data_IF_762208925056
#
_entry.id   IF_762208925056
#
_cell.length_a   1.000
_cell.length_b   1.000
_cell.length_c   1.000
_cell.angle_alpha   90.00
_cell.angle_beta   90.00
_cell.angle_gamma   90.00
#
_symmetry.space_group_name_H-M   'P 1'
#
loop_
_entity.id
_entity.type
_entity.pdbx_description
1 polymer ?
#
# COMPACT_ATOMS: atom_id res chain seq x y z
N UNK A 1 -17.67 34.92 31.95
CA UNK A 1 -19.25 35.09 32.10
C UNK A 1 -19.25 33.65 32.08
N UNK A 2 -20.73 33.68 32.90
CA UNK A 2 -21.16 31.81 32.16
C UNK A 2 -22.44 32.04 31.16
N UNK A 3 -21.93 31.23 30.56
CA UNK A 3 -22.78 31.32 29.18
C UNK A 3 -24.17 30.39 29.67
N UNK A 4 -25.49 30.95 29.49
CA UNK A 4 -26.24 30.64 29.72
C UNK A 4 -26.95 29.14 29.03
N UNK A 5 -27.40 28.31 29.90
CA UNK A 5 -27.83 27.09 29.27
C UNK A 5 -29.15 27.19 28.52
N UNK A 6 -29.30 26.92 27.57
CA UNK A 6 -30.81 27.01 26.32
C UNK A 6 -31.49 25.61 27.65
N UNK A 7 -32.68 26.61 27.33
CA UNK A 7 -34.04 26.14 28.21
C UNK A 7 -34.41 24.53 27.46
N UNK A 8 -34.02 23.98 26.09
CA UNK A 8 -34.19 23.18 25.14
C UNK A 8 -33.31 21.82 25.80
N UNK A 9 -32.42 22.22 26.56
CA UNK A 9 -31.80 21.40 26.55
C UNK A 9 -31.79 20.25 28.25
N UNK A 10 -33.19 20.86 28.89
CA UNK A 10 -33.39 20.27 29.93
C UNK A 10 -33.88 18.69 30.18
N UNK A 11 -34.28 18.11 28.93
CA UNK A 11 -34.63 16.55 28.89
C UNK A 11 -33.66 15.94 28.20
N UNK A 12 -32.53 15.95 27.87
CA UNK A 12 -31.63 15.53 26.57
C UNK A 12 -30.33 14.63 27.22
N UNK A 13 -30.12 13.40 26.92
CA UNK A 13 -29.16 12.67 27.56
C UNK A 13 -27.61 13.09 27.46
N UNK A 14 -27.11 13.47 28.30
CA UNK A 14 -25.58 14.11 28.30
C UNK A 14 -24.78 13.72 27.07
N UNK A 15 -24.88 12.34 26.55
CA UNK A 15 -23.90 11.88 25.64
C UNK A 15 -25.02 12.82 24.54
N UNK A 16 -26.07 12.61 24.00
CA UNK A 16 -26.92 12.79 22.84
C UNK A 16 -26.32 14.72 23.28
N UNK A 17 -26.60 15.20 23.97
CA UNK A 17 -26.10 16.87 24.31
C UNK A 17 -24.92 17.09 23.56
N UNK A 18 -24.11 16.41 24.13
CA UNK A 18 -22.29 16.41 23.44
C UNK A 18 -22.08 15.70 22.26
N UNK A 19 -22.88 15.38 21.86
CA UNK A 19 -22.47 15.09 20.42
C UNK A 19 -23.67 15.92 19.67
N UNK A 20 -24.67 16.74 19.84
CA UNK A 20 -25.17 17.63 19.38
C UNK A 20 -24.18 18.89 19.05
N UNK A 21 -23.65 19.24 20.47
CA UNK A 21 -22.74 20.52 20.61
C UNK A 21 -21.55 20.18 19.51
N UNK A 22 -20.72 19.54 19.32
CA UNK A 22 -19.67 18.61 18.41
C UNK A 22 -19.84 18.84 17.40
N UNK A 23 -21.33 18.74 16.84
CA UNK A 23 -21.61 18.46 15.41
C UNK A 23 -22.23 20.24 15.42
N UNK A 24 -23.09 20.76 16.07
CA UNK A 24 -23.49 22.27 15.48
C UNK A 24 -21.93 22.60 15.50
N UNK A 25 -20.93 23.09 15.98
CA UNK A 25 -19.71 23.05 16.36
C UNK A 25 -18.86 23.05 14.73
N UNK A 26 -18.89 21.55 14.11
CA UNK A 26 -18.12 21.65 13.35
C UNK A 26 -19.40 21.58 12.04
N UNK A 27 -20.51 22.18 12.00
CA UNK A 27 -21.24 22.13 11.18
C UNK A 27 -21.17 24.18 10.94
N UNK A 28 -21.03 24.71 12.39
CA UNK A 28 -21.20 26.21 11.93
C UNK A 28 -19.47 26.45 11.23
N UNK A 29 -18.17 25.66 11.48
CA UNK A 29 -17.39 26.03 10.84
C UNK A 29 -16.84 25.54 9.06
N UNK A 30 -17.69 24.61 9.02
CA UNK A 30 -17.20 24.09 7.99
C UNK A 30 -18.84 24.33 6.65
N UNK A 31 -19.74 24.94 7.14
CA UNK A 31 -20.61 25.35 6.15
C UNK A 31 -21.67 24.89 5.63
N UNK A 32 -22.84 24.84 5.36
CA UNK A 32 -24.10 24.18 4.92
C UNK A 32 -23.93 22.99 4.29
N UNK A 33 -23.02 22.94 3.55
CA UNK A 33 -22.73 21.47 2.37
C UNK A 33 -22.02 20.75 3.26
N UNK A 34 -21.37 21.24 4.27
CA UNK A 34 -21.39 19.82 5.44
C UNK A 34 -22.47 19.29 5.83
N UNK A 35 -23.41 20.06 6.48
CA UNK A 35 -24.88 19.60 6.86
C UNK A 35 -25.18 18.68 6.33
N UNK A 36 -25.42 19.11 4.76
CA UNK A 36 -25.77 18.11 3.69
C UNK A 36 -25.75 17.01 3.79
N UNK A 37 -24.25 17.33 3.27
CA UNK A 37 -23.24 15.66 3.52
C UNK A 37 -23.26 14.64 4.81
N UNK A 38 -23.34 15.54 5.63
CA UNK A 38 -23.50 14.48 6.97
C UNK A 38 -24.67 14.02 7.35
N UNK A 39 -25.77 14.88 6.49
CA UNK A 39 -26.96 14.68 6.63
C UNK A 39 -27.42 12.86 5.46
N UNK A 40 -26.47 13.11 4.77
CA UNK A 40 -27.09 12.15 3.73
C UNK A 40 -26.22 11.02 4.07
N UNK A 41 -25.41 10.79 4.63
CA UNK A 41 -23.88 10.23 5.02
C UNK A 41 -24.73 9.11 6.36
N UNK A 42 -25.28 9.59 6.97
CA UNK A 42 -25.89 8.95 8.43
C UNK A 42 -27.25 8.90 8.72
N UNK A 43 -28.61 8.94 7.09
CA UNK A 43 -29.56 8.58 7.19
C UNK A 43 -29.88 7.40 8.13
N UNK A 44 -29.45 6.30 7.99
CA UNK A 44 -29.37 5.06 8.66
C UNK A 44 -28.86 4.81 10.41
N UNK A 45 -28.67 6.02 11.03
CA UNK A 45 -27.48 5.53 12.10
C UNK A 45 -28.76 6.44 12.76
N UNK A 46 -28.64 5.58 13.89
CA UNK A 46 -29.71 6.50 15.09
C UNK A 46 -29.74 7.41 15.82
N UNK A 47 -27.78 7.18 15.92
CA UNK A 47 -26.80 8.78 16.42
C UNK A 47 -27.10 9.94 16.02
N UNK A 48 -27.65 10.11 14.53
CA UNK A 48 -27.67 11.33 14.00
C UNK A 48 -29.24 11.61 13.80
N UNK A 49 -29.89 10.81 14.24
CA UNK A 49 -31.29 11.34 14.15
C UNK A 49 -31.85 12.77 14.87
N UNK A 50 -31.32 13.80 15.33
CA UNK A 50 -31.34 14.80 15.46
C UNK A 50 -31.21 15.78 14.12
N UNK A 51 -30.51 15.48 13.35
CA UNK A 51 -30.53 15.97 11.89
C UNK A 51 -31.55 15.98 11.28
N UNK A 52 -32.37 14.69 11.88
CA UNK A 52 -33.49 14.45 10.95
C UNK A 52 -35.25 14.37 11.71
N UNK A 53 -35.25 15.44 12.44
CA UNK A 53 -36.13 16.13 13.20
C UNK A 53 -36.48 15.26 14.36
N UNK A 54 -35.01 14.30 14.88
CA UNK A 54 -35.39 13.49 16.03
C UNK A 54 -34.87 14.18 17.16
N UNK A 55 -35.13 13.11 18.38
CA UNK A 55 -34.51 13.49 19.83
C UNK A 55 -33.08 14.19 19.30
N UNK A 56 -33.30 15.89 20.54
CA UNK A 56 -32.39 17.19 20.10
C UNK A 56 -32.47 17.81 18.73
N UNK A 57 -33.47 17.70 18.08
CA UNK A 57 -33.37 18.66 16.71
C UNK A 57 -33.63 19.58 16.93
N UNK A 58 -34.03 20.71 18.14
CA UNK A 58 -34.50 21.65 18.62
C UNK A 58 -33.26 22.18 18.94
N UNK A 59 -32.70 21.51 19.88
CA UNK A 59 -31.54 21.85 20.73
C UNK A 59 -30.36 22.24 19.67
N UNK A 60 -29.93 21.11 18.38
CA UNK A 60 -29.20 20.93 17.67
C UNK A 60 -29.32 22.37 17.05
N UNK A 61 -30.73 22.99 16.44
CA UNK A 61 -30.88 23.91 15.33
C UNK A 61 -30.45 25.06 15.95
N UNK A 62 -30.74 25.44 17.57
CA UNK A 62 -30.68 26.30 18.47
C UNK A 62 -29.17 26.64 18.65
N UNK A 63 -28.28 25.17 18.92
CA UNK A 63 -26.93 26.01 19.31
C UNK A 63 -25.99 25.92 17.95
N UNK A 64 -26.81 25.61 16.48
CA UNK A 64 -26.33 25.62 15.41
C UNK A 64 -26.24 27.19 15.12
N UNK A 65 -27.24 27.79 15.73
CA UNK A 65 -27.58 29.47 15.30
C UNK A 65 -26.89 30.12 16.28
N UNK A 66 -26.81 29.82 17.63
CA UNK A 66 -25.98 30.22 18.34
C UNK A 66 -24.28 30.70 18.07
N UNK A 67 -23.93 29.68 17.51
CA UNK A 67 -22.53 29.15 16.87
C UNK A 67 -22.45 30.23 15.20
N UNK A 68 -23.62 30.24 14.60
CA UNK A 68 -23.43 31.21 13.40
C UNK A 68 -23.86 32.82 13.87
N UNK A 69 -24.38 32.94 15.15
CA UNK A 69 -24.48 34.33 15.65
C UNK A 69 -23.80 35.25 16.18
N UNK A 70 -22.85 34.06 16.87
CA UNK A 70 -21.58 34.34 17.72
C UNK A 70 -20.61 35.25 16.90
N UNK A 71 -20.60 34.97 15.58
CA UNK A 71 -19.51 35.30 14.38
C UNK A 71 -20.18 36.14 13.19
N UNK A 72 -21.62 36.96 13.65
CA UNK A 72 -21.53 37.69 12.75
C UNK A 72 -21.82 38.62 13.15
N UNK A 73 -21.20 40.06 12.91
CA UNK A 73 -21.26 41.06 12.95
C UNK A 73 -20.66 41.57 11.97
N UNK A 74 -21.60 42.47 11.03
CA UNK A 74 -21.26 43.52 9.91
C UNK A 74 -20.94 42.43 8.24
N UNK A 75 -21.00 42.35 7.71
CA UNK A 75 -22.23 43.53 6.98
C UNK A 75 -22.59 43.05 5.34
N UNK A 76 -23.97 43.11 4.79
CA UNK A 76 -23.99 43.23 3.55
C UNK A 76 -23.60 43.54 2.67
N UNK A 77 -23.02 43.14 0.65
CA UNK A 77 -23.38 43.71 -0.16
C UNK A 77 -22.91 42.79 -1.66
N UNK A 78 -23.41 43.16 -2.77
CA UNK A 78 -24.99 43.85 -3.60
C UNK A 78 -24.93 43.05 -4.56
N UNK A 79 -26.33 42.54 -4.90
CA UNK A 79 -26.32 42.23 -6.54
C UNK A 79 -25.81 43.28 -7.15
N UNK A 80 -24.81 42.74 -7.81
CA UNK A 80 -24.77 43.34 -9.75
C UNK A 80 -23.68 42.06 -10.55
N UNK A 81 -25.09 42.07 -11.50
CA UNK A 81 -23.97 41.43 -12.76
C UNK A 81 -23.65 42.47 -13.64
N UNK A 82 -22.11 41.98 -14.32
CA UNK A 82 -22.51 42.08 -15.29
C UNK A 82 -21.27 41.28 -16.35
N UNK A 83 -21.45 40.62 -17.41
CA UNK A 83 -20.40 40.38 -18.56
C UNK A 83 -20.21 39.03 -18.75
N UNK A 84 -20.68 38.62 -19.59
CA UNK A 84 -19.64 36.56 -19.93
C UNK A 84 -18.42 36.88 -20.73
N UNK A 85 -17.28 36.38 -19.88
CA UNK A 85 -16.20 36.15 -20.49
C UNK A 85 -15.76 34.87 -20.13
N UNK A 86 -15.78 34.14 -21.31
CA UNK A 86 -15.62 32.27 -21.22
C UNK A 86 -14.32 32.05 -20.74
N UNK A 87 -13.60 31.79 -19.32
CA UNK A 87 -12.82 30.79 -19.29
C UNK A 87 -13.50 29.32 -18.82
N UNK A 88 -13.04 28.62 -20.00
CA UNK A 88 -13.31 26.91 -19.49
C UNK A 88 -11.88 26.68 -18.70
N UNK A 89 -12.68 25.98 -17.07
CA UNK A 89 -11.81 25.35 -16.27
C UNK A 89 -12.78 24.39 -16.28
N UNK A 90 -13.32 23.56 -16.38
CA UNK A 90 -13.66 21.97 -16.49
C UNK A 90 -14.50 21.73 -15.12
N UNK A 91 -15.66 21.55 -14.66
CA UNK A 91 -15.59 20.73 -13.64
C UNK A 91 -15.36 19.59 -13.60
N UNK A 92 -14.34 19.05 -12.54
CA UNK A 92 -14.46 17.45 -11.77
C UNK A 92 -14.33 18.72 -10.13
N UNK A 93 -15.66 17.89 -9.47
CA UNK A 93 -15.31 16.61 -9.07
C UNK A 93 -15.24 16.44 -8.07
N UNK A 94 -15.98 16.59 -6.40
CA UNK A 94 -15.23 16.37 -5.45
C UNK A 94 -14.09 15.07 -5.03
N UNK A 95 -13.45 15.42 -4.64
CA UNK A 95 -12.48 14.45 -4.05
C UNK A 95 -12.27 15.19 -2.35
N UNK A 96 -11.94 14.54 -1.49
CA UNK A 96 -11.77 15.07 -0.32
C UNK A 96 -11.06 16.15 0.54
N UNK A 97 -11.26 16.69 1.40
CA UNK A 97 -10.16 17.65 2.35
C UNK A 97 -9.12 16.48 2.42
N UNK A 98 -7.67 16.40 1.63
CA UNK A 98 -6.73 15.46 1.59
C UNK A 98 -5.99 15.75 2.74
N UNK A 99 -5.97 15.17 3.87
CA UNK A 99 -5.11 15.19 4.86
C UNK A 99 -3.40 15.17 4.38
N UNK A 100 -2.68 16.22 4.87
CA UNK A 100 -1.42 16.86 4.04
C UNK A 100 -0.97 15.99 4.56
N UNK A 101 -0.70 15.19 5.81
CA UNK A 101 0.17 14.58 6.56
C UNK A 101 -0.54 13.34 5.88
N UNK A 102 -1.24 12.62 5.93
CA UNK A 102 -1.18 11.47 5.16
C UNK A 102 -0.93 11.34 3.60
N UNK A 103 -1.11 12.28 2.31
CA UNK A 103 -0.43 12.40 1.47
C UNK A 103 1.00 12.48 1.71
N UNK A 104 1.52 13.10 2.23
CA UNK A 104 3.12 13.06 2.43
C UNK A 104 3.46 11.71 3.17
N UNK A 105 2.63 10.75 3.94
CA UNK A 105 2.72 9.37 4.30
C UNK A 105 2.94 8.42 3.17
N UNK A 106 1.70 8.74 1.88
CA UNK A 106 1.26 7.82 1.19
C UNK A 106 2.56 8.02 0.01
N UNK A 107 3.09 9.25 0.04
CA UNK A 107 4.62 9.46 -0.76
C UNK A 107 5.54 9.12 -0.36
N UNK A 108 5.69 8.71 0.92
CA UNK A 108 7.03 7.84 1.16
C UNK A 108 7.16 6.68 1.32
N UNK A 109 5.81 6.14 0.84
CA UNK A 109 5.45 4.78 1.49
C UNK A 109 4.65 4.60 0.11
N UNK A 110 5.14 4.57 -1.22
CA UNK A 110 4.93 4.26 -2.46
C UNK A 110 4.37 2.83 -2.72
N UNK A 111 3.51 2.38 -3.22
CA UNK A 111 3.39 0.76 -3.84
C UNK A 111 4.65 0.39 -4.38
N UNK A 112 5.31 -0.37 -4.11
CA UNK A 112 6.28 -0.70 -5.05
C UNK A 112 6.09 -1.61 -6.18
N UNK A 113 6.34 -1.76 -7.53
CA UNK A 113 6.64 -2.36 -8.79
C UNK A 113 6.25 -3.87 -8.56
N UNK A 114 5.63 -4.55 -8.72
CA UNK A 114 5.45 -5.72 -8.57
C UNK A 114 6.29 -6.71 -10.10
N UNK A 115 7.08 -7.15 -10.10
CA UNK A 115 7.44 -7.99 -10.84
C UNK A 115 6.91 -9.50 -11.27
N UNK A 116 6.98 -9.79 -12.77
CA UNK A 116 6.51 -11.62 -12.21
C UNK A 116 8.01 -12.33 -11.86
N UNK A 117 7.29 -13.79 -11.26
CA UNK A 117 8.30 -14.92 -10.77
C UNK A 117 8.59 -15.92 -12.30
N UNK A 118 9.73 -16.17 -12.33
CA UNK A 118 9.50 -17.56 -13.00
C UNK A 118 8.73 -18.81 -12.75
N UNK A 119 7.55 -18.81 -13.57
CA UNK A 119 6.63 -19.73 -13.58
C UNK A 119 6.88 -20.95 -12.74
N UNK A 120 7.81 -21.61 -12.24
CA UNK A 120 8.27 -22.84 -11.08
C UNK A 120 8.50 -22.10 -10.14
N UNK A 121 9.03 -21.13 -9.39
CA UNK A 121 9.07 -20.35 -8.77
C UNK A 121 7.43 -19.42 -8.09
N UNK A 122 7.03 -19.26 -9.26
CA UNK A 122 5.06 -18.76 -9.02
C UNK A 122 4.42 -19.82 -8.64
N UNK A 123 4.73 -21.56 -9.30
CA UNK A 123 4.14 -22.09 -8.34
C UNK A 123 4.43 -23.01 -7.66
N UNK A 124 5.62 -23.06 -6.69
CA UNK A 124 6.10 -22.69 -5.55
C UNK A 124 5.49 -22.13 -4.59
N UNK A 125 5.32 -20.57 -4.81
CA UNK A 125 4.94 -19.80 -4.15
C UNK A 125 2.98 -19.97 -3.77
N UNK A 126 2.86 -20.33 -4.60
CA UNK A 126 1.39 -20.75 -4.89
C UNK A 126 1.16 -22.09 -3.41
N UNK A 127 2.00 -22.95 -4.20
CA UNK A 127 2.00 -24.59 -2.92
C UNK A 127 2.20 -24.02 -1.49
N UNK A 128 3.67 -22.79 -1.18
CA UNK A 128 3.64 -22.47 -0.17
C UNK A 128 2.15 -21.36 0.38
N UNK A 129 1.74 -20.82 -0.33
CA UNK A 129 0.33 -20.08 0.37
C UNK A 129 -0.70 -20.76 0.69
N UNK A 130 -1.34 -22.22 -0.30
CA UNK A 130 -2.16 -22.61 -0.19
C UNK A 130 -1.76 -23.83 1.21
N UNK A 131 -0.72 -24.09 1.51
CA UNK A 131 -0.21 -24.95 2.80
C UNK A 131 -0.54 -24.13 4.04
N UNK A 132 -0.67 -22.62 3.90
CA UNK A 132 -0.72 -21.77 4.60
C UNK A 132 -2.75 -21.51 4.89
N UNK A 133 -3.24 -21.53 3.77
CA UNK A 133 -4.38 -21.60 3.95
C UNK A 133 -5.73 -22.87 4.43
N UNK A 134 -4.56 -24.40 4.29
CA UNK A 134 -4.85 -24.87 4.59
C UNK A 134 -4.86 -25.40 6.28
N UNK A 135 -3.57 -25.22 6.74
CA UNK A 135 -3.14 -24.76 8.35
C UNK A 135 -1.64 -23.87 7.97
N UNK A 136 -1.64 -22.64 8.84
CA UNK A 136 -0.74 -22.36 9.57
C UNK A 136 -0.61 -22.92 11.12
N UNK A 137 0.74 -23.58 10.88
CA UNK A 137 1.40 -24.68 11.98
C UNK A 137 2.37 -23.68 12.15
N UNK A 138 3.14 -24.24 12.97
CA UNK A 138 4.76 -23.69 13.59
C UNK A 138 5.62 -24.34 12.45
N UNK A 139 5.47 -25.44 11.91
CA UNK A 139 6.07 -25.83 10.87
C UNK A 139 5.64 -25.63 8.90
N UNK A 140 4.68 -25.36 8.83
CA UNK A 140 4.12 -25.07 7.42
C UNK A 140 4.90 -23.36 7.56
N UNK A 141 5.00 -22.29 8.43
CA UNK A 141 5.48 -20.95 8.85
C UNK A 141 6.87 -21.53 8.36
N UNK A 142 7.55 -21.98 9.17
CA UNK A 142 9.16 -22.67 9.10
C UNK A 142 8.97 -22.88 7.31
N UNK A 143 8.33 -23.63 7.10
CA UNK A 143 8.87 -24.15 5.99
C UNK A 143 8.35 -22.94 4.74
N UNK A 144 7.68 -22.43 4.72
CA UNK A 144 8.06 -21.34 3.89
C UNK A 144 8.61 -20.34 4.14
N UNK A 145 8.85 -20.14 5.48
CA UNK A 145 10.39 -19.02 5.59
C UNK A 145 11.80 -19.76 5.03
N UNK A 146 11.70 -20.85 5.00
CA UNK A 146 13.23 -21.58 4.86
C UNK A 146 13.13 -21.82 3.02
N UNK A 147 12.13 -21.59 2.37
CA UNK A 147 11.99 -21.79 1.13
C UNK A 147 12.24 -20.29 0.73
N UNK A 148 11.95 -19.09 1.36
CA UNK A 148 12.15 -17.46 0.96
C UNK A 148 13.63 -17.22 0.93
N UNK A 149 14.01 -17.87 2.62
CA UNK A 149 15.58 -17.84 2.33
C UNK A 149 16.72 -18.39 1.35
N UNK A 150 15.92 -19.40 1.05
CA UNK A 150 16.88 -20.23 0.03
C UNK A 150 16.37 -19.53 -1.36
N UNK A 151 15.25 -18.54 -1.58
CA UNK A 151 15.46 -17.75 -2.76
C UNK A 151 15.63 -16.46 -2.54
N UNK A 152 16.10 -16.08 -1.43
CA UNK A 152 16.39 -14.23 -0.94
C UNK A 152 17.01 -13.76 -2.35
N UNK A 153 17.87 -14.19 -3.51
CA UNK A 153 17.90 -13.31 -4.21
C UNK A 153 16.84 -12.84 -4.97
N UNK A 154 15.73 -13.48 -5.05
CA UNK A 154 14.52 -13.34 -5.59
C UNK A 154 13.55 -12.70 -4.47
N UNK A 155 14.01 -12.15 -3.17
CA UNK A 155 13.15 -11.94 -2.16
C UNK A 155 11.96 -10.96 -2.59
N UNK A 156 12.36 -9.55 -3.46
CA UNK A 156 11.78 -8.33 -3.82
C UNK A 156 10.18 -8.99 -4.79
N UNK A 157 10.76 -9.80 -5.52
CA UNK A 157 9.71 -10.63 -6.28
C UNK A 157 9.02 -11.31 -5.89
N UNK A 158 9.53 -12.27 -4.96
CA UNK A 158 8.07 -12.96 -3.79
C UNK A 158 7.45 -12.32 -2.88
N UNK A 159 7.92 -10.44 -2.39
CA UNK A 159 7.17 -10.16 -1.30
C UNK A 159 6.01 -9.42 -1.98
N UNK A 160 6.47 -9.04 -3.54
CA UNK A 160 5.40 -8.05 -4.19
C UNK A 160 4.37 -9.28 -4.91
N UNK A 161 4.62 -10.56 -5.23
CA UNK A 161 3.79 -11.46 -5.66
C UNK A 161 3.34 -11.70 -4.39
N UNK A 162 3.57 -11.80 -2.81
CA UNK A 162 2.62 -11.70 -1.86
C UNK A 162 1.83 -10.92 -1.37
N UNK A 163 1.82 -9.82 -1.54
CA UNK A 163 0.84 -8.65 -1.72
C UNK A 163 -0.27 -8.32 -2.67
N UNK A 164 0.27 -9.06 -3.81
CA UNK A 164 -0.82 -9.27 -4.90
C UNK A 164 -1.84 -10.10 -4.17
N UNK A 165 -1.80 -11.34 -3.78
CA UNK A 165 -2.15 -12.50 -3.48
C UNK A 165 -3.06 -12.09 -2.12
N UNK A 166 -2.47 -11.66 -1.25
CA UNK A 166 -2.94 -11.61 0.07
C UNK A 166 -4.39 -10.85 0.01
N UNK A 167 -4.72 -10.25 -0.46
CA UNK A 167 -5.90 -8.87 -1.49
C UNK A 167 -7.04 -9.41 -1.42
N UNK A 168 -6.55 -10.98 -2.24
CA UNK A 168 -7.39 -12.61 -2.88
C UNK A 168 -8.02 -13.00 -1.58
N UNK A 169 -7.46 -13.19 -0.48
CA UNK A 169 -6.89 -13.93 0.32
C UNK A 169 -9.10 -13.60 1.36
N UNK A 170 -9.83 -14.61 1.32
CA UNK A 170 -10.94 -14.57 1.67
C UNK A 170 -11.05 -14.66 2.89
N UNK A 171 -10.52 -15.55 3.73
CA UNK A 171 -10.95 -15.12 5.79
C UNK A 171 -9.58 -14.29 6.37
N UNK A 172 -10.21 -13.71 7.72
CA UNK A 172 -8.90 -12.79 8.31
C UNK A 172 -7.62 -13.93 8.70
N UNK A 173 -8.22 -14.83 8.58
CA UNK A 173 -7.45 -16.11 9.33
C UNK A 173 -6.05 -16.15 8.22
N UNK A 174 -6.78 -16.63 7.03
CA UNK A 174 -5.75 -16.30 5.80
C UNK A 174 -4.95 -15.20 5.93
N UNK A 175 -5.42 -13.96 5.52
CA UNK A 175 -4.67 -12.90 5.85
C UNK A 175 -3.25 -13.19 6.99
N UNK A 176 -3.89 -13.03 7.96
CA UNK A 176 -3.46 -13.27 9.52
C UNK A 176 -2.17 -14.66 8.95
N UNK A 177 -2.37 -15.53 8.53
CA UNK A 177 -1.35 -16.86 8.15
C UNK A 177 -0.29 -15.88 7.47
N UNK A 178 -0.12 -15.69 6.21
CA UNK A 178 0.79 -14.88 5.78
C UNK A 178 1.37 -14.05 6.13
N UNK A 179 0.83 -12.93 6.95
CA UNK A 179 1.23 -12.52 7.76
C UNK A 179 2.32 -12.93 9.08
N UNK A 180 1.93 -13.71 9.48
CA UNK A 180 2.69 -14.80 10.69
C UNK A 180 3.79 -15.21 9.58
N UNK A 181 3.76 -15.60 8.50
CA UNK A 181 4.93 -15.82 7.23
C UNK A 181 5.55 -14.90 6.92
N UNK A 182 5.36 -13.47 7.19
CA UNK A 182 6.30 -12.73 6.76
C UNK A 182 6.96 -12.31 7.75
N UNK A 183 6.11 -12.19 9.39
CA UNK A 183 6.71 -11.72 10.38
C UNK A 183 7.63 -13.02 10.66
N UNK A 184 7.60 -14.48 10.70
CA UNK A 184 8.39 -15.27 10.90
C UNK A 184 9.91 -15.02 9.84
N UNK A 185 9.89 -14.70 8.68
CA UNK A 185 11.05 -14.22 7.93
C UNK A 185 11.75 -13.19 8.18
N UNK A 186 11.32 -11.87 8.56
CA UNK A 186 11.58 -10.76 9.20
C UNK A 186 12.44 -10.91 10.48
N UNK A 187 11.46 -11.59 11.48
CA UNK A 187 12.10 -11.90 12.54
C UNK A 187 13.54 -12.74 12.90
N UNK A 188 13.39 -13.59 12.12
CA UNK A 188 14.71 -14.67 11.79
C UNK A 188 15.79 -13.66 11.30
N UNK A 189 15.23 -12.88 10.73
CA UNK A 189 16.53 -12.33 9.98
C UNK A 189 17.21 -11.01 10.88
N UNK A 190 16.25 -10.19 11.46
CA UNK A 190 16.33 -9.46 12.56
C UNK A 190 17.58 -9.85 13.46
N UNK A 191 17.51 -11.34 14.19
CA UNK A 191 18.49 -11.92 14.73
C UNK A 191 19.29 -12.66 14.44
N UNK A 192 19.41 -12.45 13.05
CA UNK A 192 20.93 -12.86 12.35
C UNK A 192 21.95 -11.09 12.78
N UNK A 193 22.81 -11.41 12.79
CA UNK A 193 24.17 -10.49 13.50
C UNK A 193 24.94 -9.80 11.75
N UNK A 194 23.93 -10.37 10.65
CA UNK A 194 23.97 -10.06 9.36
C UNK A 194 23.71 -8.31 9.30
N UNK A 195 24.78 -7.49 8.50
CA UNK A 195 24.36 -6.51 8.26
C UNK A 195 23.65 -6.07 6.93
N UNK A 196 23.78 -6.74 6.61
CA UNK A 196 23.41 -6.58 4.86
C UNK A 196 21.90 -6.97 4.80
N UNK A 197 21.07 -7.54 5.60
CA UNK A 197 19.83 -7.95 6.18
C UNK A 197 18.81 -7.40 4.71
N UNK A 198 19.08 -9.08 3.98
CA UNK A 198 18.70 -8.98 2.53
C UNK A 198 17.09 -9.11 2.54
N UNK A 199 15.99 -9.65 2.98
CA UNK A 199 14.98 -10.22 3.63
C UNK A 199 14.45 -9.08 4.16
N UNK A 200 14.80 -8.44 5.29
CA UNK A 200 14.22 -6.86 5.62
C UNK A 200 14.48 -6.21 4.43
N UNK A 201 15.39 -5.72 3.75
CA UNK A 201 15.43 -4.58 2.64
C UNK A 201 14.55 -4.61 1.53
N UNK A 202 14.41 -6.27 1.10
CA UNK A 202 13.47 -6.89 0.08
C UNK A 202 12.51 -6.52 1.07
N UNK A 203 11.80 -6.75 1.85
CA UNK A 203 10.38 -7.41 1.96
C UNK A 203 10.27 -5.60 2.98
N UNK A 204 10.20 -4.63 3.30
CA UNK A 204 10.11 -3.54 3.94
C UNK A 204 9.25 -2.69 3.16
N UNK A 205 9.32 -1.82 2.01
CA UNK A 205 8.44 -1.70 0.90
C UNK A 205 7.30 -2.13 0.97
N UNK A 206 7.17 -3.49 1.02
CA UNK A 206 5.49 -4.16 0.73
C UNK A 206 5.08 -4.11 2.06
N UNK A 207 5.98 -3.72 3.65
CA UNK A 207 4.90 -4.39 4.44
C UNK A 207 3.63 -3.21 4.56
N UNK A 208 3.20 -1.92 4.72
CA UNK A 208 2.14 -1.27 4.38
C UNK A 208 0.89 -1.90 3.33
N UNK A 209 1.44 -2.80 2.72
CA UNK A 209 0.50 -2.98 1.53
C UNK A 209 -0.09 -4.42 1.08
N UNK A 210 1.01 -5.11 2.86
CA UNK A 210 0.57 -6.65 3.11
C UNK A 210 -0.09 -6.43 4.44
N UNK A 211 0.02 -5.11 5.03
CA UNK A 211 -0.31 -4.92 6.86
C UNK A 211 -1.99 -4.54 6.23
N UNK A 212 -2.12 -3.48 5.28
CA UNK A 212 -3.56 -3.17 4.88
C UNK A 212 -4.45 -3.73 4.89
N UNK A 213 -4.68 -4.66 3.38
CA UNK A 213 -5.81 -5.96 3.30
C UNK A 213 -5.91 -6.62 4.20
N UNK A 214 -5.50 -7.08 5.04
CA UNK A 214 -5.17 -7.70 6.48
C UNK A 214 -5.90 -7.10 7.53
N UNK A 215 -5.47 -5.98 7.88
CA UNK A 215 -6.06 -4.79 9.00
C UNK A 215 -7.31 -4.37 8.60
N UNK A 216 -7.52 -4.03 7.33
CA UNK A 216 -8.85 -3.95 7.02
C UNK A 216 -10.31 -4.73 6.87
N UNK A 217 -9.50 -6.12 6.55
CA UNK A 217 -10.45 -7.06 7.17
C UNK A 217 -10.69 -7.48 8.81
N UNK A 218 -9.53 -7.40 9.37
CA UNK A 218 -9.89 -7.76 10.53
C UNK A 218 -10.66 -6.52 11.53
N UNK A 219 -10.39 -5.76 10.91
CA UNK A 219 -11.31 -4.30 11.58
C UNK A 219 -12.90 -4.57 11.49
N UNK A 220 -13.44 -5.78 10.21
CA UNK A 220 -14.38 -5.65 9.81
C UNK A 220 -14.98 -7.34 10.68
N UNK A 221 -14.13 -7.63 10.75
CA UNK A 221 -14.72 -8.70 12.30
C UNK A 221 -15.01 -8.96 13.40
N UNK A 222 -16.00 -9.56 13.62
CA UNK A 222 -16.26 -9.42 15.10
C UNK A 222 -15.25 -9.95 16.21
N UNK A 223 -14.15 -10.12 16.03
CA UNK A 223 -13.10 -10.66 16.85
C UNK A 223 -12.03 -9.49 17.50
N UNK A 224 -11.26 -9.45 18.21
CA UNK A 224 -10.14 -9.06 18.09
C UNK A 224 -8.89 -9.24 16.83
N UNK A 225 -8.38 -9.52 16.12
CA UNK A 225 -7.89 -10.07 14.94
C UNK A 225 -7.14 -8.92 14.30
N UNK A 226 -8.28 -6.74 14.28
CA UNK A 226 -7.60 -6.25 14.11
C UNK A 226 -6.31 -5.40 15.48
N UNK A 227 -6.83 -6.37 16.79
CA UNK A 227 -5.33 -5.92 17.61
C UNK A 227 -4.43 -7.25 17.51
N UNK A 228 -4.44 -8.06 16.62
CA UNK A 228 -3.39 -9.12 16.48
C UNK A 228 -2.63 -8.42 15.40
N UNK A 229 -3.23 -7.80 14.55
CA UNK A 229 -2.61 -7.25 13.51
C UNK A 229 -1.65 -6.08 13.88
N UNK A 230 -1.68 -5.73 14.73
CA UNK A 230 -1.30 -4.34 15.13
C UNK A 230 -0.60 -4.58 16.22
N UNK A 231 -0.63 -5.64 17.19
CA UNK A 231 0.92 -6.61 17.75
C UNK A 231 1.82 -6.86 16.41
N UNK A 232 1.09 -7.93 15.85
CA UNK A 232 2.38 -8.00 14.49
C UNK A 232 3.39 -6.95 14.21
N UNK A 233 3.27 -5.58 14.14
CA UNK A 233 3.25 -4.09 13.94
C UNK A 233 4.62 -3.93 15.24
N UNK A 234 4.03 -3.73 16.04
CA UNK A 234 5.21 -3.46 17.34
C UNK A 234 5.81 -4.68 18.00
N UNK A 235 5.70 -5.83 17.65
CA UNK A 235 7.01 -6.74 17.15
C UNK A 235 8.10 -6.54 15.95
N UNK A 236 7.68 -5.76 15.00
CA UNK A 236 8.55 -5.39 14.22
C UNK A 236 9.16 -3.97 14.80
N UNK A 237 8.80 -3.24 15.70
CA UNK A 237 9.30 -2.12 16.62
C UNK A 237 10.36 -2.68 17.31
N UNK A 238 9.72 -3.86 18.30
CA UNK A 238 10.47 -4.45 19.14
C UNK A 238 12.25 -5.33 19.18
N UNK A 239 11.57 -5.37 17.64
CA UNK A 239 12.78 -6.11 17.14
C UNK A 239 13.48 -5.51 15.89
N UNK A 240 13.47 -3.91 16.00
CA UNK A 240 14.06 -3.19 14.82
C UNK A 240 13.99 -3.50 13.73
N UNK A 241 13.25 -4.31 13.53
CA UNK A 241 12.85 -3.95 11.48
C UNK A 241 12.48 -2.68 11.30
N UNK A 242 11.81 -2.49 11.77
CA UNK A 242 10.90 -1.03 11.64
C UNK A 242 10.84 0.31 12.90
N UNK A 243 11.15 1.44 12.94
CA UNK A 243 11.03 2.60 14.20
C UNK A 243 9.78 2.39 14.47
N UNK A 244 9.78 3.35 14.99
CA UNK A 244 8.37 3.24 16.14
C UNK A 244 7.64 4.47 14.88
N UNK A 245 8.66 5.47 14.41
CA UNK A 245 7.55 6.27 13.58
C UNK A 245 6.97 5.34 12.54
N UNK A 246 8.17 4.74 11.86
CA UNK A 246 8.12 3.87 10.49
C UNK A 246 6.46 3.60 11.26
N UNK A 247 6.29 2.79 12.40
CA UNK A 247 5.41 1.73 12.56
C UNK A 247 3.85 2.60 12.51
N UNK A 248 3.70 4.02 13.22
CA UNK A 248 2.65 4.66 13.22
C UNK A 248 2.38 5.13 11.75
N UNK A 249 3.58 5.35 10.86
CA UNK A 249 2.74 5.58 9.53
C UNK A 249 2.23 4.30 8.94
N UNK A 250 2.85 3.04 8.99
CA UNK A 250 2.12 2.28 8.24
C UNK A 250 0.80 1.82 9.02
N UNK A 251 0.19 2.01 10.49
CA UNK A 251 -0.87 2.31 11.09
C UNK A 251 -1.81 3.18 10.30
N UNK A 252 -1.30 4.23 9.99
CA UNK A 252 -1.91 5.16 9.43
C UNK A 252 -2.15 4.96 8.20
N UNK A 253 -1.81 4.61 7.50
CA UNK A 253 -2.13 3.91 6.16
C UNK A 253 -3.09 2.71 5.84
N UNK A 254 -2.62 1.95 6.58
CA UNK A 254 -3.53 0.31 7.22
C UNK A 254 -5.19 1.22 7.15
N UNK A 255 -5.20 2.27 7.99
CA UNK A 255 -6.82 2.30 8.98
C UNK A 255 -7.35 2.78 7.93
N UNK A 256 -7.57 4.30 6.78
CA UNK A 256 -8.41 4.35 6.16
C UNK A 256 -8.87 3.69 4.55
N UNK A 257 -10.33 3.80 4.50
CA UNK A 257 -11.06 2.45 3.64
C UNK A 257 -9.91 2.77 1.94
N UNK A 258 -10.11 4.02 1.71
CA UNK A 258 -9.35 4.54 0.53
C UNK A 258 -8.03 5.39 0.78
N UNK A 259 -7.23 5.39 0.08
CA UNK A 259 -5.70 6.24 0.02
C UNK A 259 -5.76 7.50 -0.84
N UNK A 260 -5.50 8.33 -0.61
CA UNK A 260 -5.53 9.56 -1.30
C UNK A 260 -4.41 8.84 -2.57
N UNK A 261 -5.11 9.30 -3.73
CA UNK A 261 -4.35 8.63 -5.00
C UNK A 261 -3.54 8.97 -5.48
N UNK A 262 -2.20 8.68 -5.11
CA UNK A 262 -0.90 9.85 -5.23
C UNK A 262 -0.76 9.15 -7.05
N UNK A 263 -1.50 8.64 -7.68
CA UNK A 263 -1.57 8.11 -8.98
C UNK A 263 -2.74 9.26 -9.58
N UNK A 264 -3.31 10.40 -10.37
CA UNK A 264 -3.79 10.80 -11.08
C UNK A 264 -3.83 9.46 -12.20
N UNK A 265 -4.96 9.12 -12.57
CA UNK A 265 -5.13 8.46 -13.46
C UNK A 265 -5.37 9.44 -14.97
N UNK A 266 -4.46 9.21 -15.67
CA UNK A 266 -4.85 10.48 -16.88
C UNK A 266 -6.50 9.90 -17.34
N UNK A 267 -6.97 11.01 -17.06
CA UNK A 267 -8.75 11.14 -17.74
C UNK A 267 -8.88 10.49 -19.18
N UNK A 268 -9.58 9.78 -19.16
CA UNK A 268 -9.72 9.39 -20.80
C UNK A 268 -10.10 10.76 -21.77
N UNK A 269 -8.63 10.71 -22.80
CA UNK A 269 -8.49 11.89 -23.16
C UNK A 269 -9.78 11.99 -24.44
N UNK A 270 -10.25 13.44 -24.44
CA UNK A 270 -11.53 13.87 -24.90
C UNK A 270 -11.61 13.18 -25.86
N UNK A 271 -12.82 12.89 -26.97
CA UNK A 271 -12.31 11.97 -28.27
C UNK A 271 -11.92 13.46 -28.80
N UNK A 272 -10.39 13.38 -29.96
CA UNK A 272 -10.16 14.58 -30.89
C UNK A 272 -11.30 14.93 -31.39
N UNK A 273 -12.05 15.95 -32.00
CA UNK A 273 -12.86 16.40 -33.39
C UNK A 273 -11.92 15.39 -34.28
N UNK A 274 -12.67 14.87 -35.07
CA UNK A 274 -12.23 14.73 -36.51
C UNK A 274 -12.46 15.88 -37.22
N UNK A 275 -10.73 15.73 -37.97
CA UNK A 275 -11.14 16.92 -38.96
C UNK A 275 -11.73 16.81 -40.20
N UNK A 276 -12.59 17.17 -40.38
CA UNK A 276 -13.06 17.34 -41.89
C UNK A 276 -11.64 17.64 -42.72
N UNK A 277 -12.30 16.84 -44.10
CA UNK A 277 -10.37 16.77 -45.00
C UNK A 277 -10.88 18.92 -45.92
N UNK A 278 -8.91 19.20 -45.79
CA UNK A 278 -9.32 20.25 -46.72
C UNK A 278 -8.91 21.22 -46.50
N UNK A 279 -7.22 21.75 -46.52
CA UNK A 279 -6.73 22.42 -47.12
C UNK A 279 -5.47 21.38 -47.34
N UNK A 280 -4.95 21.60 -48.53
CA UNK A 280 -3.25 21.24 -48.83
C UNK A 280 -2.61 22.26 -48.28
N UNK A 281 -1.13 21.34 -48.28
CA UNK A 281 0.02 21.74 -48.16
C UNK A 281 0.78 21.32 -49.43
N UNK A 282 1.61 22.26 -49.61
CA UNK A 282 2.32 22.11 -50.73
C UNK A 282 3.78 21.21 -50.61
N UNK A 283 3.95 20.10 -51.25
CA UNK A 283 5.82 19.48 -50.41
C UNK A 283 6.79 20.03 -50.50
N UNK A 284 7.39 19.41 -49.82
CA UNK A 284 8.41 19.67 -49.58
C UNK A 284 9.23 18.82 -50.36
N UNK A 285 10.44 18.86 -51.36
CA UNK A 285 11.02 18.19 -52.40
C UNK A 285 11.91 16.97 -51.42
N UNK A 286 12.47 15.44 -51.72
CA UNK A 286 13.09 14.54 -50.86
C UNK A 286 14.81 15.11 -50.93
N UNK A 287 15.30 14.98 -50.35
CA UNK A 287 16.68 14.88 -49.64
C UNK A 287 17.03 13.70 -50.21
N UNK A 288 18.00 13.47 -50.94
CA UNK A 288 18.64 12.84 -51.55
C UNK A 288 20.61 12.10 -50.95
N UNK A 289 19.96 10.84 -50.25
CA UNK A 289 21.38 10.47 -49.49
C UNK A 289 22.43 10.48 -50.23
N UNK A 290 23.82 11.12 -50.00
CA UNK A 290 25.21 11.18 -50.55
C UNK A 290 26.14 10.05 -50.35
N UNK A 291 26.45 9.19 -51.15
CA UNK A 291 27.05 8.09 -50.46
C UNK A 291 28.35 8.35 -50.39
N UNK A 292 29.23 7.96 -49.14
CA UNK A 292 30.25 8.20 -48.39
C UNK A 292 30.97 7.12 -49.35
N UNK A 293 32.77 8.05 -49.70
CA UNK A 293 33.31 7.70 -50.42
C UNK A 293 34.53 7.67 -49.57
N UNK A 294 35.02 6.14 -49.63
CA UNK A 294 35.71 5.26 -48.83
C UNK A 294 37.27 5.77 -49.91
N UNK A 295 38.26 6.34 -48.84
CA UNK A 295 39.66 6.46 -49.90
C UNK A 295 40.71 5.38 -49.03
N UNK A 296 41.44 4.23 -50.26
CA UNK A 296 42.47 4.14 -50.08
C UNK A 296 43.43 4.51 -49.32
N UNK A 297 44.28 3.88 -48.50
CA UNK A 297 45.01 3.51 -47.62
C UNK A 297 47.06 3.80 -48.32
N UNK A 298 47.48 3.79 -46.72
CA UNK A 298 48.89 2.99 -47.50
C UNK A 298 49.74 2.19 -46.53
N UNK A 299 49.93 1.08 -46.47
CA UNK A 299 51.10 0.19 -45.73
C UNK A 299 52.14 0.86 -45.10
N UNK A 300 52.64 -0.36 -43.97
CA UNK A 300 54.27 -0.54 -43.55
C UNK A 300 54.14 -0.45 -41.95
N UNK A 301 54.65 -1.09 -41.02
CA UNK A 301 55.15 -2.77 -41.38
C UNK A 301 55.29 -2.93 -40.24
N UNK A 302 54.65 -4.10 -39.49
CA UNK A 302 55.06 -5.45 -40.16
C UNK A 302 56.50 -6.31 -39.12
N UNK A 303 55.71 -6.79 -37.81
CA UNK A 303 56.76 -8.12 -37.04
C UNK A 303 55.71 -8.51 -36.56
N UNK A 304 55.44 -10.02 -35.78
CA UNK A 304 56.01 -11.29 -36.90
C UNK A 304 55.82 -12.49 -35.84
N UNK A 305 54.36 -12.96 -35.59
CA UNK A 305 53.95 -14.61 -35.22
C UNK A 305 54.64 -14.80 -33.50
N UNK A 306 54.53 -16.08 -33.56
CA UNK A 306 52.25 -17.02 -33.51
C UNK A 306 52.39 -17.01 -32.40
N UNK A 307 50.96 -17.90 -31.85
CA UNK A 307 50.68 -18.42 -30.94
C UNK A 307 50.94 -20.27 -31.76
N UNK A 308 51.17 -21.03 -30.10
CA UNK A 308 51.81 -22.53 -30.63
C UNK A 308 50.99 -23.24 -29.81
N UNK A 309 50.15 -24.26 -30.36
CA UNK A 309 48.85 -25.35 -30.21
C UNK A 309 49.22 -26.57 -29.27
N UNK A 310 48.23 -27.21 -28.83
CA UNK A 310 47.77 -28.66 -28.34
C UNK A 310 48.43 -29.43 -28.71
N UNK A 311 49.05 -30.83 -27.82
CA UNK A 311 47.80 -31.65 -28.06
C UNK A 311 47.58 -32.56 -26.22
N UNK A 312 46.44 -33.32 -26.20
CA UNK A 312 46.51 -34.75 -25.41
C UNK A 312 46.86 -35.88 -25.44
N UNK A 313 47.29 -36.73 -25.18
CA UNK A 313 46.53 -37.78 -24.58
C UNK A 313 47.33 -38.41 -23.18
N UNK A 314 46.67 -39.32 -22.09
CA UNK A 314 45.34 -40.21 -22.27
C UNK A 314 45.82 -41.31 -21.69
N UNK A 315 44.62 -42.15 -21.16
CA UNK A 315 44.50 -43.80 -20.65
C UNK A 315 44.05 -43.20 -19.07
N UNK A 316 43.74 -43.96 -18.17
CA UNK A 316 42.94 -45.51 -17.74
C UNK A 316 43.49 -46.15 -16.98
N UNK A 317 42.33 -47.07 -16.25
CA UNK A 317 42.91 -47.85 -14.83
C UNK A 317 42.61 -46.50 -13.91
N UNK A 318 42.44 -47.36 -12.72
CA UNK A 318 41.62 -48.80 -12.38
C UNK A 318 40.74 -48.91 -11.09
N UNK A 319 40.34 -49.86 -11.51
CA UNK A 319 38.83 -50.58 -10.57
C UNK A 319 39.50 -51.52 -9.00
N UNK A 320 39.22 -50.66 -8.18
CA UNK A 320 39.52 -52.16 -6.79
C UNK A 320 38.37 -51.66 -5.77
N UNK A 321 38.00 -52.76 -5.03
CA UNK A 321 36.62 -52.48 -4.27
C UNK A 321 36.89 -53.66 -3.15
N UNK A 322 36.22 -53.26 -1.32
CA UNK A 322 35.76 -53.87 -0.42
C UNK A 322 37.04 -53.49 0.64
N UNK A 323 36.31 -53.92 1.97
CA UNK A 323 37.17 -53.81 3.10
C UNK A 323 36.04 -53.52 4.15
N UNK A 324 35.16 -53.82 4.88
CA UNK A 324 34.34 -54.60 5.94
C UNK A 324 34.97 -54.41 7.70
N UNK A 325 34.47 -53.52 7.70
CA UNK A 325 33.88 -53.55 9.29
C UNK A 325 34.58 -52.78 10.34
N UNK A 326 34.93 -52.90 11.74
CA UNK A 326 33.56 -52.92 12.40
C UNK A 326 33.30 -51.51 13.52
N UNK A 327 32.07 -51.64 13.97
CA UNK A 327 31.64 -51.06 15.00
C UNK A 327 31.59 -52.10 16.73
N UNK A 328 31.75 -51.23 17.90
CA UNK A 328 30.83 -51.08 18.37
C UNK A 328 31.44 -50.32 19.60
N UNK A 329 31.15 -49.70 20.89
CA UNK A 329 29.36 -50.25 21.27
C UNK A 329 28.80 -49.24 21.95
N UNK A 330 27.08 -49.42 22.99
CA UNK A 330 26.43 -48.15 23.56
C UNK A 330 26.21 -48.88 24.98
N UNK A 331 26.60 -48.37 25.92
CA UNK A 331 25.97 -48.56 27.11
C UNK A 331 24.53 -47.76 27.24
N UNK A 332 23.11 -48.50 28.12
CA UNK A 332 23.20 -49.53 29.15
C UNK A 332 22.35 -49.20 29.81
N UNK A 333 21.13 -50.50 29.91
CA UNK A 333 19.85 -50.38 30.26
C UNK A 333 19.47 -51.70 30.86
N UNK A 334 19.30 -51.02 32.33
CA UNK A 334 19.06 -52.44 33.45
C UNK A 334 18.86 -51.77 35.07
N UNK A 335 17.94 -52.30 35.61
CA UNK A 335 17.33 -53.14 35.80
C UNK A 335 15.32 -52.42 35.84
#
# INVERSE_FOLDING_TARGET
GGAMLPACAAGLAPDLRKRIEIMAEHISRNGPDFETTVRQKNVNNPQFAFLYNGEGAEYYTQVLSAHRSGRGGAAAQPSTSPGYQQHQQQASGGAGAEDPELADIVRRWKEPPVYPLAGDMERQLSEVVASLEHMASRDTIRSGRMWIECNSAIAPQIAGQLMKRIGFLQTCAHRLHVLYLVHDVLQTEAARKDSLRPLIRAFKPYLPWVLRPAYQLAQAAPSDESGRVLRLLQLWVERGIVTQREADELRSLATPAELPSGQARPAPAPPRPTASPGVAVPARPPVVPVPVVCRPGVMHGAVARPPVSAPLPGAAYGQQAYLAGPRPPVPGLAP
#
